data_IF_757743934206
#
_entry.id   IF_757743934206
#
_cell.length_a   1.000
_cell.length_b   1.000
_cell.length_c   1.000
_cell.angle_alpha   90.00
_cell.angle_beta   90.00
_cell.angle_gamma   90.00
#
_symmetry.space_group_name_H-M   'P 1'
#
loop_
_entity.id
_entity.type
_entity.pdbx_description
1 polymer ?
#
# COMPACT_ATOMS: atom_id res chain seq x y z
N UNK A 1 -28.45 -17.91 46.35
CA UNK A 1 -29.06 -18.09 44.91
C UNK A 1 -28.89 -17.03 43.98
N UNK A 2 -28.42 -15.89 44.38
CA UNK A 2 -28.35 -14.33 43.98
C UNK A 2 -26.91 -14.53 44.18
N UNK A 3 -25.87 -15.10 44.69
CA UNK A 3 -24.55 -15.17 44.58
C UNK A 3 -24.24 -16.03 43.45
N UNK A 4 -24.70 -17.23 43.22
CA UNK A 4 -24.61 -18.03 41.96
C UNK A 4 -24.62 -17.45 41.29
N UNK A 5 -25.84 -16.86 40.65
CA UNK A 5 -26.07 -16.03 39.80
C UNK A 5 -25.50 -15.13 38.94
N UNK A 6 -24.53 -13.91 40.00
CA UNK A 6 -23.91 -13.10 40.24
C UNK A 6 -22.35 -13.97 39.75
N UNK A 7 -21.87 -15.19 40.05
CA UNK A 7 -21.15 -16.39 39.21
C UNK A 7 -21.31 -16.17 38.21
N UNK A 8 -22.15 -16.74 37.26
CA UNK A 8 -22.34 -17.45 36.48
C UNK A 8 -22.56 -15.78 35.07
N UNK A 9 -22.86 -15.12 35.62
CA UNK A 9 -22.95 -13.76 35.07
C UNK A 9 -21.09 -13.36 34.86
N UNK A 10 -20.54 -13.18 35.71
CA UNK A 10 -18.98 -12.75 35.38
C UNK A 10 -18.37 -13.69 34.94
N UNK A 11 -18.85 -15.31 34.96
CA UNK A 11 -18.05 -16.07 33.85
C UNK A 11 -18.47 -16.16 32.65
N UNK A 12 -19.55 -16.05 32.34
CA UNK A 12 -20.29 -15.62 30.65
C UNK A 12 -19.28 -14.67 30.33
N UNK A 13 -19.05 -13.26 31.35
CA UNK A 13 -18.64 -12.51 30.70
C UNK A 13 -17.21 -12.32 30.11
N UNK A 14 -16.62 -12.71 31.32
CA UNK A 14 -14.85 -13.32 31.25
C UNK A 14 -14.83 -14.43 29.59
N UNK A 15 -15.52 -15.38 29.37
CA UNK A 15 -15.75 -16.47 28.30
C UNK A 15 -15.80 -14.89 27.29
N UNK A 16 -16.70 -14.65 27.09
CA UNK A 16 -16.83 -13.19 25.73
C UNK A 16 -16.35 -12.06 25.69
N UNK A 17 -15.18 -11.59 26.66
CA UNK A 17 -13.87 -10.78 26.88
C UNK A 17 -13.04 -12.07 26.43
N UNK A 18 -12.56 -12.57 26.31
CA UNK A 18 -11.45 -13.57 25.92
C UNK A 18 -11.45 -13.78 24.69
N UNK A 19 -12.76 -14.44 23.98
CA UNK A 19 -13.10 -14.48 22.65
C UNK A 19 -12.83 -13.17 21.94
N UNK A 20 -12.86 -12.07 21.87
CA UNK A 20 -12.86 -10.84 21.48
C UNK A 20 -12.11 -10.37 21.65
N UNK A 21 -10.63 -10.48 22.89
CA UNK A 21 -9.79 -10.17 22.68
C UNK A 21 -8.68 -10.85 21.93
N UNK A 22 -9.15 -12.97 21.30
CA UNK A 22 -8.23 -13.19 20.58
C UNK A 22 -8.63 -12.47 19.05
N UNK A 23 -9.72 -12.05 18.61
CA UNK A 23 -10.07 -11.75 17.28
C UNK A 23 -9.37 -10.00 17.61
N UNK A 24 -9.49 -9.37 18.28
CA UNK A 24 -8.75 -8.07 18.65
C UNK A 24 -7.70 -8.01 18.42
N UNK A 25 -6.75 -9.23 19.24
CA UNK A 25 -5.55 -9.24 18.59
C UNK A 25 -5.24 -9.92 17.66
N UNK A 26 -5.79 -10.81 16.82
CA UNK A 26 -5.74 -11.03 15.21
C UNK A 26 -5.48 -9.85 14.57
N UNK A 27 -6.99 -8.93 14.72
CA UNK A 27 -7.08 -7.97 13.75
C UNK A 27 -5.59 -6.87 13.96
N UNK A 28 -5.71 -6.67 15.55
CA UNK A 28 -3.95 -6.00 15.43
C UNK A 28 -3.37 -6.17 15.03
N UNK A 29 -2.71 -7.42 14.87
CA UNK A 29 -1.11 -8.44 14.46
C UNK A 29 -1.43 -7.90 13.07
N UNK A 30 -2.46 -8.42 12.37
CA UNK A 30 -2.67 -8.28 10.37
C UNK A 30 -2.61 -6.74 10.56
N UNK A 31 -3.20 -5.54 10.75
CA UNK A 31 -2.99 -4.58 10.94
C UNK A 31 -1.91 -3.91 11.22
N UNK A 32 -0.99 -4.13 12.57
CA UNK A 32 0.51 -3.72 12.57
C UNK A 32 1.51 -4.22 11.45
N UNK A 33 1.06 -5.30 11.20
CA UNK A 33 2.33 -5.78 9.95
C UNK A 33 1.66 -4.98 8.41
N UNK A 34 0.77 -4.87 8.45
CA UNK A 34 0.33 -4.27 6.81
C UNK A 34 1.23 -2.79 7.27
N UNK A 35 0.87 -2.43 8.27
CA UNK A 35 1.15 -1.03 8.68
C UNK A 35 3.04 -0.99 8.13
N UNK A 36 3.30 -1.96 9.03
CA UNK A 36 4.93 -1.92 8.67
C UNK A 36 5.31 -2.66 7.48
N UNK A 37 4.68 -3.71 6.94
CA UNK A 37 5.12 -3.81 5.73
C UNK A 37 4.94 -2.43 4.66
N UNK A 38 3.96 -1.60 4.64
CA UNK A 38 3.98 0.00 4.37
C UNK A 38 4.67 0.82 4.11
N UNK A 39 5.00 0.36 5.68
CA UNK A 39 6.15 1.80 5.63
C UNK A 39 7.56 1.31 5.50
N UNK A 40 8.07 0.14 5.01
CA UNK A 40 9.30 -0.12 4.53
C UNK A 40 9.26 -0.64 2.73
N UNK A 41 8.09 -0.38 2.64
CA UNK A 41 7.98 -0.03 0.66
C UNK A 41 7.97 1.44 0.58
N UNK A 42 7.72 2.34 1.40
CA UNK A 42 7.51 4.02 1.14
C UNK A 42 8.76 4.02 1.50
N UNK A 43 9.77 3.74 2.66
CA UNK A 43 10.78 4.10 3.06
C UNK A 43 11.93 3.85 1.51
N UNK A 44 11.95 2.25 0.88
CA UNK A 44 12.29 1.53 0.04
C UNK A 44 12.09 2.61 -1.03
N UNK A 45 11.03 2.69 -1.67
CA UNK A 45 10.56 3.80 -2.50
C UNK A 45 11.44 5.10 -2.64
N UNK A 46 11.27 5.56 -1.36
CA UNK A 46 11.65 7.27 -1.33
C UNK A 46 13.56 7.10 -1.59
N UNK A 47 13.90 6.02 -0.75
CA UNK A 47 15.76 5.61 -1.14
C UNK A 47 15.29 5.56 -2.51
N UNK A 48 14.56 4.77 -3.33
CA UNK A 48 15.33 4.69 -4.79
C UNK A 48 14.77 5.75 -5.30
N UNK A 49 13.55 6.53 -5.14
CA UNK A 49 13.92 7.75 -6.04
C UNK A 49 15.07 8.86 -5.59
N UNK A 50 15.85 8.84 -4.54
CA UNK A 50 16.78 9.66 -4.36
C UNK A 50 17.97 8.82 -4.81
N UNK A 51 18.23 7.90 -5.01
CA UNK A 51 19.25 7.35 -4.95
C UNK A 51 19.27 6.62 -6.67
N UNK A 52 18.39 6.07 -6.98
CA UNK A 52 18.07 5.47 -8.76
C UNK A 52 18.88 6.88 -9.48
N UNK A 53 20.24 6.56 -10.66
CA UNK A 53 20.48 7.77 -11.29
C UNK A 53 19.61 7.77 -12.83
N UNK A 54 18.94 7.22 -13.08
CA UNK A 54 17.97 7.02 -14.43
C UNK A 54 16.24 7.53 -13.99
N UNK A 55 16.22 8.65 -14.50
CA UNK A 55 14.32 9.15 -14.76
C UNK A 55 13.39 7.54 -14.65
N UNK A 56 13.39 7.18 -15.00
CA UNK A 56 12.57 5.93 -15.48
C UNK A 56 12.64 5.06 -14.30
N UNK A 57 13.87 4.39 -14.06
CA UNK A 57 13.93 3.56 -12.46
C UNK A 57 13.46 4.47 -11.17
N UNK A 58 13.55 5.68 -11.34
CA UNK A 58 12.84 6.66 -9.72
C UNK A 58 11.42 6.26 -10.14
N UNK A 59 10.95 6.86 -11.42
CA UNK A 59 9.47 7.33 -11.12
C UNK A 59 8.52 5.43 -10.96
N UNK A 60 9.12 4.22 -11.51
CA UNK A 60 8.79 2.88 -10.83
C UNK A 60 9.27 3.07 -9.41
N UNK A 61 10.55 3.64 -8.94
CA UNK A 61 10.51 3.17 -7.22
C UNK A 61 8.94 4.26 -6.61
N UNK A 62 8.91 5.75 -7.40
CA UNK A 62 7.91 6.44 -6.63
C UNK A 62 6.58 5.28 -6.73
N UNK A 63 6.24 5.21 -7.99
CA UNK A 63 4.72 4.06 -8.40
C UNK A 63 4.65 2.88 -7.11
N UNK A 64 5.93 2.40 -6.31
CA UNK A 64 5.93 1.82 -5.54
C UNK A 64 5.69 1.90 -4.17
N UNK A 65 6.00 3.53 -3.97
CA UNK A 65 5.62 4.38 -2.79
C UNK A 65 4.51 4.50 -2.86
N UNK A 66 3.84 4.88 -3.93
CA UNK A 66 2.21 5.02 -4.45
C UNK A 66 1.43 3.44 -4.30
N UNK A 67 1.77 2.91 -4.85
CA UNK A 67 1.06 1.99 -4.93
C UNK A 67 1.00 1.05 -3.86
N UNK A 68 1.84 0.10 -3.34
CA UNK A 68 2.47 -1.20 -2.51
C UNK A 68 2.68 0.02 -1.14
N UNK A 69 3.43 0.88 -1.07
CA UNK A 69 3.16 1.37 0.25
C UNK A 69 1.84 2.05 0.98
N UNK A 70 1.47 2.72 -0.15
CA UNK A 70 0.07 3.68 0.57
C UNK A 70 -0.58 2.66 0.96
N UNK A 71 -1.04 1.57 -0.24
CA UNK A 71 -2.24 0.85 0.23
C UNK A 71 -1.96 -0.07 1.13
N UNK A 72 -0.79 -0.91 1.47
CA UNK A 72 -0.57 -1.68 2.26
C UNK A 72 -1.25 -0.83 4.10
N UNK A 73 -0.36 0.59 4.02
CA UNK A 73 -0.93 1.43 4.98
C UNK A 73 -2.45 1.41 5.26
N UNK A 74 -3.26 2.07 4.29
CA UNK A 74 -4.53 1.86 4.09
C UNK A 74 -5.40 0.88 4.16
N UNK A 75 -4.73 -0.29 3.94
CA UNK A 75 -5.38 -1.51 4.14
C UNK A 75 -4.98 -2.23 5.81
N UNK A 76 -4.24 -1.99 6.15
CA UNK A 76 -3.92 -1.62 7.71
C UNK A 76 -4.74 -1.10 8.64
N UNK A 77 -5.21 0.25 8.34
CA UNK A 77 -6.14 1.24 8.61
C UNK A 77 -7.45 0.96 8.57
N UNK A 78 -7.78 0.39 7.71
CA UNK A 78 -9.02 -0.46 7.55
C UNK A 78 -9.76 -1.38 8.14
N UNK A 79 -8.41 -3.00 8.69
CA UNK A 79 -8.60 -3.87 9.31
C UNK A 79 -9.20 -2.94 10.84
N UNK A 80 -7.77 -2.32 11.16
CA UNK A 80 -8.04 -1.73 12.40
C UNK A 80 -9.13 -0.80 12.66
N UNK A 81 -9.99 0.21 11.85
CA UNK A 81 -10.73 0.36 11.90
C UNK A 81 -12.40 -0.42 12.19
N UNK A 82 -12.32 -1.67 11.79
CA UNK A 82 -13.18 -2.62 11.45
C UNK A 82 -13.99 -2.08 10.01
N UNK A 83 -15.39 -3.17 10.71
CA UNK A 83 -16.44 -2.17 9.59
C UNK A 83 -17.66 -1.16 10.41
N UNK A 84 -16.89 0.02 9.78
CA UNK A 84 -17.51 1.03 10.30
C UNK A 84 -17.39 2.60 8.99
N UNK A 85 -18.09 3.25 9.24
CA UNK A 85 -17.62 4.63 7.95
C UNK A 85 -17.10 4.83 7.84
N UNK A 86 -15.55 4.72 8.62
CA UNK A 86 -14.61 5.54 8.67
C UNK A 86 -13.91 4.65 7.34
N UNK A 87 -14.19 3.03 7.39
CA UNK A 87 -13.09 2.70 6.85
C UNK A 87 -13.71 2.09 5.29
N UNK A 88 -15.24 2.46 5.61
CA UNK A 88 -15.49 2.84 4.01
C UNK A 88 -14.89 4.24 3.44
N UNK A 89 -14.77 5.19 4.07
CA UNK A 89 -13.81 6.51 3.46
C UNK A 89 -12.54 6.05 3.29
N UNK A 90 -12.05 5.10 3.92
CA UNK A 90 -10.14 4.47 3.97
C UNK A 90 -10.64 3.97 2.24
N UNK A 91 -11.43 2.68 2.11
CA UNK A 91 -11.65 2.45 1.24
C UNK A 91 -11.77 3.02 -0.44
N UNK A 92 -12.92 4.11 -0.09
CA UNK A 92 -12.99 4.94 -1.38
C UNK A 92 -11.58 5.81 -2.09
N UNK A 93 -10.90 6.01 -0.51
CA UNK A 93 -9.36 6.73 -1.27
C UNK A 93 -8.32 5.94 -1.68
N UNK A 94 -8.81 4.81 -1.01
CA UNK A 94 -7.49 3.10 -1.71
C UNK A 94 -8.06 3.24 -2.91
N UNK A 95 -9.21 2.91 -3.50
CA UNK A 95 -9.70 2.87 -4.60
C UNK A 95 -8.97 3.70 -5.51
N UNK A 96 -9.20 5.18 -5.24
CA UNK A 96 -9.56 6.35 -6.11
C UNK A 96 -7.48 6.49 -6.14
N UNK A 97 -6.58 6.25 -5.36
CA UNK A 97 -5.52 6.07 -5.39
C UNK A 97 -4.93 5.06 -6.16
N UNK A 98 -4.92 3.65 -6.04
CA UNK A 98 -4.89 2.76 -7.43
C UNK A 98 -5.32 2.93 -8.63
N UNK A 99 -6.25 4.10 -9.29
CA UNK A 99 -6.43 4.16 -10.61
C UNK A 99 -5.88 5.64 -10.84
N UNK A 100 -5.26 6.11 -9.80
CA UNK A 100 -4.84 7.64 -10.17
C UNK A 100 -3.58 7.42 -10.45
N UNK A 101 -2.50 6.79 -9.24
CA UNK A 101 -1.34 6.38 -9.59
C UNK A 101 -0.81 5.80 -10.93
N UNK A 102 -1.26 4.89 -11.42
CA UNK A 102 -0.96 4.51 -12.99
C UNK A 102 -1.41 5.50 -13.91
N UNK A 103 -2.04 6.07 -13.70
CA UNK A 103 -2.59 7.46 -15.12
C UNK A 103 -1.64 8.31 -14.28
N UNK A 104 -1.05 8.49 -13.14
CA UNK A 104 -0.29 9.76 -12.89
C UNK A 104 1.00 9.31 -13.60
N UNK A 105 1.64 8.25 -13.16
CA UNK A 105 2.73 7.30 -13.86
C UNK A 105 3.06 7.61 -15.41
N UNK A 106 1.92 6.85 -16.20
CA UNK A 106 1.74 6.96 -17.40
C UNK A 106 1.89 8.63 -18.02
N UNK A 107 1.28 9.35 -17.45
CA UNK A 107 1.10 10.74 -17.71
C UNK A 107 3.03 11.34 -17.94
N UNK A 108 3.26 11.17 -16.54
CA UNK A 108 4.63 11.81 -16.68
C UNK A 108 6.06 10.79 -17.39
N UNK A 109 5.61 9.91 -17.82
CA UNK A 109 6.75 8.39 -18.52
C UNK A 109 6.28 9.24 -19.53
N UNK A 110 5.07 9.79 -20.10
CA UNK A 110 4.74 10.45 -21.73
C UNK A 110 5.30 11.31 -21.84
N UNK A 111 5.42 12.31 -20.49
CA UNK A 111 5.71 13.86 -21.17
C UNK A 111 7.41 13.97 -21.23
N UNK A 112 8.05 12.73 -20.13
CA UNK A 112 9.46 12.80 -20.36
C UNK A 112 10.25 12.44 -21.54
N UNK A 113 9.43 11.12 -21.90
CA UNK A 113 9.92 11.33 -23.29
C UNK A 113 9.62 11.92 -24.49
N UNK A 114 8.53 13.00 -24.51
CA UNK A 114 8.58 13.63 -25.54
C UNK A 114 9.42 15.15 -25.39
N UNK A 115 9.80 15.17 -24.11
CA UNK A 115 11.33 15.75 -23.87
C UNK A 115 12.53 15.70 -24.39
N UNK A 116 12.52 14.67 -24.32
CA UNK A 116 13.77 13.63 -25.55
C UNK A 116 14.89 13.40 -24.38
N UNK A 117 13.78 12.90 -22.92
CA UNK A 117 14.80 11.88 -21.85
C UNK A 117 14.50 11.12 -22.64
N UNK A 118 16.09 9.98 -22.94
CA UNK A 118 16.04 8.56 -23.28
C UNK A 118 15.95 7.98 -22.30
N UNK A 119 16.16 6.84 -21.75
CA UNK A 119 16.27 5.86 -21.05
C UNK A 119 17.70 5.28 -20.68
N UNK A 120 18.20 5.19 -19.78
CA UNK A 120 20.18 4.33 -19.52
C UNK A 120 19.41 3.25 -19.80
N UNK A 121 19.66 2.73 -21.32
CA UNK A 121 19.56 1.41 -21.39
C UNK A 121 20.87 0.75 -21.50
N UNK A 122 21.89 0.02 -20.83
CA UNK A 122 23.09 0.27 -20.45
C UNK A 122 23.56 -0.46 -21.64
N UNK A 123 24.28 -1.56 -21.79
CA UNK A 123 24.86 -2.31 -22.90
C UNK A 123 24.41 -2.72 -24.03
N UNK A 124 22.76 -2.29 -24.05
CA UNK A 124 21.87 -3.02 -24.74
C UNK A 124 21.11 -1.42 -25.67
N UNK A 125 21.60 -1.71 -27.00
CA UNK A 125 21.22 -1.42 -28.13
C UNK A 125 20.28 -1.93 -28.76
N UNK A 126 18.37 -1.65 -28.90
CA UNK A 126 18.05 -2.55 -29.88
C UNK A 126 18.62 -2.26 -31.15
N UNK A 127 18.74 -3.44 -32.15
CA UNK A 127 19.14 -3.62 -33.45
C UNK A 127 18.30 -2.45 -34.22
N UNK A 128 18.48 -1.06 -34.50
CA UNK A 128 17.80 -0.57 -35.49
C UNK A 128 17.30 -0.87 -36.27
N UNK A 129 15.52 -1.06 -36.81
CA UNK A 129 15.09 -1.81 -37.62
C UNK A 129 15.30 -0.78 -38.72
N UNK A 130 16.09 -2.03 -40.16
CA UNK A 130 16.63 -0.59 -40.99
C UNK A 130 15.02 -0.65 -42.14
N UNK A 131 14.12 0.75 -41.78
CA UNK A 131 13.52 1.34 -42.53
C UNK A 131 12.75 2.29 -41.87
N UNK A 132 13.34 3.17 -41.23
CA UNK A 132 12.66 4.16 -40.26
C UNK A 132 13.94 5.54 -41.19
N UNK A 133 13.68 5.67 -41.86
CA UNK A 133 14.22 6.58 -43.52
C UNK A 133 13.26 7.10 -43.88
N UNK A 134 12.29 7.82 -43.57
CA UNK A 134 11.71 8.91 -44.29
C UNK A 134 11.05 9.83 -43.59
#
# INVERSE_FOLDING_TARGET
>A
MISLLLAAASATDTSVALNIDWLGLLRAGLATLSIIAGLFFVLAGTLGVLRLPDFYTRLHAAGMTDTLGAELILLGLIIQSGFTQMSLKLLLVAFFLLLTSPTATHAIAYAAHKAGLEPQLGKYRAPKLDGDES
#
